data_IF_544029532504
#
_entry.id   IF_544029532504
#
_cell.length_a   1.000
_cell.length_b   1.000
_cell.length_c   1.000
_cell.angle_alpha   90.00
_cell.angle_beta   90.00
_cell.angle_gamma   90.00
#
_symmetry.space_group_name_H-M   'P 1'
#
loop_
_entity.id
_entity.type
_entity.pdbx_description
1 polymer ?
#
# COMPACT_ATOMS: atom_id res chain seq x y z
N UNK A 1 48.71 37.47 139.70
CA UNK A 1 50.13 37.13 138.82
C UNK A 1 49.69 35.98 137.67
N UNK A 2 50.31 36.48 136.66
CA UNK A 2 50.00 35.66 134.93
C UNK A 2 50.98 34.39 135.54
N UNK A 3 50.89 33.43 134.70
CA UNK A 3 50.91 33.39 133.03
C UNK A 3 49.94 32.32 132.57
N UNK A 4 49.38 32.85 132.03
CA UNK A 4 48.50 31.63 130.24
C UNK A 4 49.61 31.93 129.41
N UNK A 5 50.02 29.93 129.10
CA UNK A 5 50.86 30.21 128.45
C UNK A 5 49.55 29.72 126.75
N UNK A 6 49.15 30.63 126.21
CA UNK A 6 48.25 30.78 124.92
C UNK A 6 49.82 30.69 123.75
N UNK A 7 49.65 29.25 123.17
CA UNK A 7 50.75 29.47 121.78
C UNK A 7 49.77 30.25 121.06
N UNK A 8 49.93 31.64 120.84
CA UNK A 8 49.73 32.14 119.14
C UNK A 8 50.16 31.33 117.98
N UNK A 9 49.43 30.64 117.29
CA UNK A 9 49.29 30.17 116.70
C UNK A 9 49.30 31.52 115.50
N UNK A 10 50.37 31.39 115.09
CA UNK A 10 50.16 32.14 113.80
C UNK A 10 50.15 31.62 112.23
N UNK A 11 48.98 32.37 111.29
CA UNK A 11 48.65 32.23 110.26
C UNK A 11 49.50 32.99 109.24
N UNK A 12 50.16 31.71 108.18
CA UNK A 12 50.09 32.97 106.85
C UNK A 12 49.20 33.98 106.34
N UNK A 13 49.76 34.70 105.46
CA UNK A 13 49.19 35.75 104.35
C UNK A 13 47.97 34.87 103.78
N UNK A 14 47.98 33.36 103.32
CA UNK A 14 46.77 32.56 102.72
C UNK A 14 46.10 31.87 103.57
N UNK A 15 45.88 32.46 105.20
CA UNK A 15 45.31 31.97 106.11
C UNK A 15 45.22 30.08 106.84
N UNK A 16 46.87 29.81 106.57
CA UNK A 16 47.12 28.45 107.40
C UNK A 16 47.86 29.16 108.27
N UNK A 17 48.24 28.07 108.79
CA UNK A 17 48.65 27.75 110.25
C UNK A 17 50.28 27.41 110.25
N UNK A 18 51.04 27.07 110.67
CA UNK A 18 53.04 26.23 110.38
C UNK A 18 53.31 25.34 109.90
N UNK A 19 51.87 24.77 110.32
CA UNK A 19 51.69 23.22 109.60
C UNK A 19 50.81 22.97 108.24
N UNK A 20 50.49 24.09 108.06
CA UNK A 20 50.01 24.20 106.12
C UNK A 20 48.43 24.12 106.78
N UNK A 21 47.47 24.02 107.59
CA UNK A 21 45.89 23.93 107.54
C UNK A 21 45.23 25.23 107.91
N UNK A 22 43.84 25.49 107.72
CA UNK A 22 43.24 26.56 107.55
C UNK A 22 42.76 26.72 109.12
N UNK A 23 41.90 28.17 109.71
CA UNK A 23 41.43 28.45 111.06
C UNK A 23 40.27 27.11 111.22
N UNK A 24 40.03 26.42 110.16
CA UNK A 24 38.86 25.47 110.04
C UNK A 24 39.94 23.87 110.21
N UNK A 25 41.08 23.78 110.16
CA UNK A 25 41.94 22.58 110.64
C UNK A 25 42.24 21.84 109.35
N UNK A 26 41.99 22.12 107.87
CA UNK A 26 42.17 21.84 106.99
C UNK A 26 43.36 22.51 105.77
N UNK A 27 44.09 21.15 105.15
CA UNK A 27 44.85 21.76 104.13
C UNK A 27 44.75 22.69 102.73
N UNK A 28 45.99 22.78 102.41
CA UNK A 28 45.52 23.45 100.86
C UNK A 28 45.00 22.59 99.88
N UNK A 29 44.37 21.56 100.11
CA UNK A 29 43.51 20.31 99.39
C UNK A 29 42.60 20.06 99.92
N UNK A 30 41.89 20.72 101.18
CA UNK A 30 40.93 20.90 102.18
C UNK A 30 40.57 19.31 102.54
N UNK A 31 41.58 18.72 103.27
CA UNK A 31 41.85 17.54 104.09
C UNK A 31 42.27 18.35 105.21
N UNK A 32 41.75 17.72 106.33
CA UNK A 32 42.07 17.86 108.00
C UNK A 32 43.02 16.69 108.11
N UNK A 33 43.84 16.89 109.18
CA UNK A 33 44.96 16.36 109.97
C UNK A 33 44.68 14.69 110.17
N UNK A 34 43.48 14.68 109.75
CA UNK A 34 43.54 12.96 109.87
C UNK A 34 43.30 12.44 108.22
N UNK A 35 43.43 13.34 107.20
CA UNK A 35 42.78 12.95 106.05
C UNK A 35 41.95 13.10 105.41
N UNK A 36 40.77 13.75 106.07
CA UNK A 36 39.13 13.56 105.71
C UNK A 36 38.57 15.20 105.33
N UNK A 37 38.04 15.00 104.25
CA UNK A 37 37.42 16.42 103.89
C UNK A 37 36.56 17.19 104.40
N UNK A 38 35.90 18.20 104.32
CA UNK A 38 34.29 18.67 104.87
C UNK A 38 33.47 17.77 104.92
N UNK A 39 33.23 17.22 103.68
CA UNK A 39 32.37 16.88 104.07
C UNK A 39 32.17 15.10 104.86
N UNK A 40 33.77 14.50 105.47
CA UNK A 40 34.07 13.54 106.31
C UNK A 40 34.55 12.27 105.80
N UNK A 41 35.18 12.34 104.09
CA UNK A 41 35.83 11.57 103.82
C UNK A 41 37.06 11.92 103.27
N UNK A 42 38.00 10.53 103.17
CA UNK A 42 39.17 11.08 102.85
C UNK A 42 39.47 10.82 101.67
N UNK A 43 41.27 10.89 101.24
CA UNK A 43 41.77 10.97 99.69
C UNK A 43 40.61 9.98 98.80
N UNK A 44 40.41 8.88 99.20
CA UNK A 44 39.94 7.74 98.62
C UNK A 44 38.63 7.89 98.46
N UNK A 45 37.86 8.95 99.16
CA UNK A 45 36.42 9.02 99.23
C UNK A 45 35.34 8.37 100.15
N UNK A 46 35.96 7.74 101.33
CA UNK A 46 35.75 6.95 102.40
C UNK A 46 36.04 7.53 103.64
N UNK A 47 34.66 7.45 105.08
CA UNK A 47 34.27 8.14 105.91
C UNK A 47 35.26 7.62 107.30
N UNK A 48 35.43 7.94 108.29
CA UNK A 48 36.10 7.58 109.19
C UNK A 48 35.76 6.22 109.82
N UNK A 49 34.17 5.72 109.16
CA UNK A 49 33.62 4.31 109.70
C UNK A 49 34.01 3.19 108.27
N UNK A 50 34.96 3.79 107.08
CA UNK A 50 35.62 3.08 105.92
C UNK A 50 34.75 3.26 104.75
N UNK A 51 32.90 3.85 104.75
CA UNK A 51 32.63 3.50 104.03
C UNK A 51 32.63 5.06 102.92
N UNK A 52 31.92 4.51 101.65
CA UNK A 52 31.54 5.92 100.62
C UNK A 52 30.25 6.18 101.04
N UNK A 53 30.30 7.44 99.99
CA UNK A 53 29.20 8.25 100.30
C UNK A 53 27.83 7.59 100.02
N UNK A 54 27.85 6.38 99.56
CA UNK A 54 27.25 5.30 99.11
C UNK A 54 26.87 4.48 99.61
N UNK A 55 27.01 4.53 101.18
CA UNK A 55 27.60 3.32 101.73
C UNK A 55 28.24 1.82 101.50
N UNK A 56 28.96 2.07 100.87
CA UNK A 56 30.06 0.77 100.08
C UNK A 56 31.39 1.22 100.86
N UNK A 57 31.91 -0.03 101.42
CA UNK A 57 33.17 -0.08 101.66
C UNK A 57 34.20 -0.04 100.89
N UNK A 58 35.72 0.00 101.46
CA UNK A 58 36.66 -0.17 99.90
C UNK A 58 36.84 -1.88 99.40
N UNK A 59 36.21 -2.51 99.67
CA UNK A 59 35.75 -3.93 99.26
C UNK A 59 34.46 -3.81 98.30
N UNK A 60 34.00 -2.78 98.46
CA UNK A 60 32.39 -2.71 97.45
C UNK A 60 31.16 -3.34 97.89
N UNK A 61 31.29 -3.92 99.43
CA UNK A 61 30.21 -4.41 100.18
C UNK A 61 29.63 -3.16 100.99
N UNK A 62 27.92 -2.91 101.01
CA UNK A 62 27.10 -2.11 101.36
C UNK A 62 26.85 -2.21 102.71
N UNK A 63 27.30 -1.13 103.71
CA UNK A 63 27.12 -0.92 104.96
C UNK A 63 25.58 -1.83 105.75
N UNK A 64 24.48 -1.73 105.10
CA UNK A 64 23.52 -2.41 105.55
C UNK A 64 22.93 -3.32 105.06
N UNK A 65 23.38 -3.84 104.11
CA UNK A 65 23.05 -5.11 103.45
C UNK A 65 24.07 -5.97 103.83
N UNK A 66 25.02 -5.37 103.96
CA UNK A 66 26.33 -6.49 104.38
C UNK A 66 26.55 -7.51 102.67
N UNK A 67 26.34 -6.84 101.63
CA UNK A 67 26.25 -7.25 100.56
C UNK A 67 27.19 -6.40 99.54
N UNK A 68 27.16 -6.85 97.89
CA UNK A 68 27.95 -6.13 97.30
C UNK A 68 26.91 -5.35 97.04
N UNK A 69 25.15 -5.15 97.41
CA UNK A 69 24.21 -4.29 96.54
C UNK A 69 23.73 -3.80 97.94
N UNK A 70 23.33 -2.31 97.69
CA UNK A 70 22.50 -1.30 98.52
C UNK A 70 21.12 -2.11 98.17
N UNK A 71 20.57 -1.11 99.05
CA UNK A 71 19.06 -1.60 99.65
C UNK A 71 18.22 -1.73 97.92
N UNK A 72 18.78 -0.95 97.53
CA UNK A 72 17.76 -1.21 95.57
C UNK A 72 18.23 -1.99 94.65
N UNK A 73 19.16 -2.69 95.26
CA UNK A 73 20.22 -3.95 94.39
C UNK A 73 21.11 -3.90 93.68
N UNK A 74 21.91 -2.35 93.74
CA UNK A 74 22.47 -1.76 93.53
C UNK A 74 24.31 -1.85 93.35
N UNK A 75 25.43 -2.69 93.04
CA UNK A 75 26.41 -2.37 93.15
C UNK A 75 26.81 -1.06 93.73
N UNK A 76 28.77 -0.40 93.95
CA UNK A 76 29.07 0.64 94.17
C UNK A 76 29.45 1.37 92.95
N UNK A 77 29.19 0.97 91.81
CA UNK A 77 29.53 1.42 90.40
C UNK A 77 28.03 1.96 89.92
N UNK A 78 27.00 1.77 90.90
CA UNK A 78 25.62 1.88 90.05
C UNK A 78 24.80 0.66 89.67
N UNK A 79 25.29 -0.28 89.65
CA UNK A 79 24.76 -1.66 88.73
C UNK A 79 24.21 -2.79 89.76
N UNK A 80 23.11 -3.05 89.10
CA UNK A 80 22.55 -4.48 89.77
C UNK A 80 22.90 -5.75 89.42
N UNK A 81 22.15 -6.87 90.07
CA UNK A 81 23.33 -8.25 89.96
C UNK A 81 23.18 -8.60 88.19
N UNK A 82 22.66 -8.13 87.29
CA UNK A 82 22.52 -8.68 86.19
C UNK A 82 23.24 -7.67 85.50
N UNK A 83 23.97 -6.78 86.44
CA UNK A 83 25.00 -5.75 85.53
C UNK A 83 23.86 -4.31 84.83
N UNK A 84 23.06 -3.91 85.11
CA UNK A 84 22.29 -2.51 84.50
C UNK A 84 22.25 -1.75 85.81
N UNK A 85 22.24 -0.78 85.21
CA UNK A 85 22.44 0.95 85.90
C UNK A 85 20.47 1.10 86.26
N UNK A 86 20.73 1.97 86.86
CA UNK A 86 18.79 2.23 87.74
C UNK A 86 18.10 2.69 86.50
N UNK A 87 18.54 2.65 85.36
CA UNK A 87 18.03 3.00 84.22
C UNK A 87 17.93 1.99 83.52
N UNK A 88 18.70 1.26 83.54
CA UNK A 88 18.46 -0.49 82.98
C UNK A 88 19.23 -0.76 81.90
N UNK A 89 20.19 0.04 82.13
CA UNK A 89 21.51 -0.35 81.08
C UNK A 89 22.86 -0.59 81.18
N UNK A 90 23.09 -1.76 81.21
CA UNK A 90 24.49 -1.94 80.86
C UNK A 90 25.79 -1.22 81.18
N UNK A 91 26.94 -1.89 81.64
CA UNK A 91 28.03 -0.81 81.65
C UNK A 91 28.59 -0.43 80.19
N UNK A 92 28.08 -0.93 78.69
CA UNK A 92 28.46 -0.81 77.81
C UNK A 92 27.34 0.17 77.30
N UNK A 93 26.50 0.92 78.25
CA UNK A 93 25.37 1.77 77.71
C UNK A 93 24.33 1.07 77.11
N UNK A 94 23.78 -0.30 76.87
CA UNK A 94 22.89 -1.02 76.17
C UNK A 94 21.69 -1.47 77.40
N UNK A 95 20.64 -1.50 77.14
CA UNK A 95 19.56 -2.04 78.10
C UNK A 95 19.30 -3.68 77.58
N UNK A 96 18.41 -4.62 78.31
CA UNK A 96 18.29 -5.70 77.93
C UNK A 96 17.95 -6.20 76.73
N UNK A 97 17.06 -5.60 76.15
CA UNK A 97 17.09 -5.74 74.90
C UNK A 97 17.99 -5.23 73.69
N UNK A 98 18.94 -4.61 74.43
CA UNK A 98 20.26 -4.58 73.60
C UNK A 98 20.25 -3.53 73.18
N UNK A 99 19.39 -2.37 73.41
CA UNK A 99 19.08 -1.03 72.51
C UNK A 99 20.30 0.26 73.79
N UNK A 100 20.50 1.46 72.87
CA UNK A 100 21.39 2.11 73.59
C UNK A 100 20.20 3.20 74.01
N UNK A 101 20.80 4.38 75.10
CA UNK A 101 20.02 5.38 75.42
C UNK A 101 18.92 5.80 74.00
N UNK A 102 19.55 5.88 73.27
CA UNK A 102 19.21 6.64 72.44
C UNK A 102 18.68 5.48 71.17
N UNK A 103 18.14 4.11 71.89
CA UNK A 103 16.90 3.39 71.00
C UNK A 103 17.34 2.91 69.84
N UNK A 104 19.21 2.51 69.87
CA UNK A 104 19.61 1.88 68.56
C UNK A 104 20.71 0.72 69.03
N UNK A 105 20.75 -0.55 68.82
CA UNK A 105 21.22 -1.77 68.81
C UNK A 105 22.73 -1.45 68.67
N UNK A 106 23.54 -1.99 69.17
CA UNK A 106 24.93 -2.18 68.72
C UNK A 106 25.43 -1.86 67.42
N UNK A 107 24.64 -2.09 66.13
CA UNK A 107 24.46 -2.10 64.94
C UNK A 107 24.52 -1.06 64.37
N UNK A 108 23.48 0.08 65.20
CA UNK A 108 23.21 1.38 64.90
C UNK A 108 21.75 1.47 64.60
N UNK A 109 21.26 0.34 64.33
CA UNK A 109 19.46 0.33 63.91
C UNK A 109 18.45 0.51 65.37
N UNK A 110 17.42 0.52 65.12
CA UNK A 110 16.33 1.03 65.86
C UNK A 110 15.48 -0.17 65.85
N UNK A 111 14.77 -0.34 66.87
CA UNK A 111 13.40 -1.22 67.41
C UNK A 111 12.88 -1.71 65.87
N UNK A 112 12.61 -0.86 65.07
CA UNK A 112 12.12 -1.34 63.76
C UNK A 112 13.15 -1.52 62.25
N UNK A 113 14.29 -1.45 62.76
CA UNK A 113 15.43 -2.42 61.70
C UNK A 113 15.98 -1.02 61.43
N UNK A 114 15.79 0.70 61.18
CA UNK A 114 16.20 1.73 60.51
C UNK A 114 17.40 2.28 61.25
N UNK A 115 18.38 2.86 60.57
CA UNK A 115 19.61 3.16 61.14
C UNK A 115 19.11 5.17 61.47
N UNK A 116 20.19 5.54 62.07
CA UNK A 116 19.77 7.14 62.10
C UNK A 116 19.26 7.82 61.37
N UNK A 117 19.34 7.38 60.44
CA UNK A 117 19.21 8.06 58.65
C UNK A 117 17.69 7.67 58.47
N UNK A 118 17.09 6.97 59.14
CA UNK A 118 15.67 6.03 58.49
C UNK A 118 16.09 5.01 57.30
N UNK A 119 17.10 4.61 57.10
CA UNK A 119 17.45 3.39 56.54
C UNK A 119 17.21 2.32 57.07
N UNK A 120 16.88 0.73 56.44
CA UNK A 120 17.09 -0.10 56.71
C UNK A 120 18.33 -0.98 56.92
N UNK A 121 18.17 -2.28 57.03
CA UNK A 121 19.72 -2.77 56.35
C UNK A 121 20.06 -2.49 55.05
N UNK A 122 19.27 -3.15 54.66
CA UNK A 122 19.57 -2.97 52.71
C UNK A 122 19.71 -1.50 52.24
N UNK A 123 19.60 -0.54 52.79
CA UNK A 123 19.43 0.54 52.95
C UNK A 123 18.52 1.25 52.60
N UNK A 124 17.36 1.13 52.49
CA UNK A 124 15.90 1.57 51.87
C UNK A 124 14.94 2.29 53.39
N UNK A 125 14.16 3.55 53.07
CA UNK A 125 13.35 3.83 53.72
C UNK A 125 12.35 3.33 53.89
N UNK A 126 11.19 3.94 55.02
CA UNK A 126 10.42 3.44 55.41
C UNK A 126 9.36 3.21 54.44
N UNK A 127 9.22 4.23 53.14
CA UNK A 127 8.84 3.36 51.54
C UNK A 127 9.05 2.93 50.81
N UNK A 128 10.43 2.63 50.99
CA UNK A 128 11.33 1.37 50.51
C UNK A 128 12.34 2.15 49.00
N UNK A 129 12.58 3.35 49.83
CA UNK A 129 13.59 3.95 48.77
C UNK A 129 15.12 3.73 49.07
N UNK A 130 15.79 4.16 48.31
CA UNK A 130 17.16 4.13 48.64
C UNK A 130 17.46 5.89 48.79
N UNK A 131 18.81 5.47 49.45
CA UNK A 131 19.18 7.40 49.98
C UNK A 131 19.77 8.14 48.44
N UNK A 132 19.34 7.65 47.06
CA UNK A 132 19.18 8.31 46.25
C UNK A 132 17.62 8.71 45.51
N UNK A 133 16.80 8.09 46.38
CA UNK A 133 15.14 7.97 46.08
C UNK A 133 14.54 6.69 45.30
N UNK A 134 15.60 5.90 44.88
CA UNK A 134 14.90 4.99 44.16
C UNK A 134 14.65 3.42 44.71
N UNK A 135 13.94 3.13 44.50
CA UNK A 135 12.69 1.78 45.08
C UNK A 135 13.39 0.89 44.96
N UNK A 136 13.24 -0.43 45.50
CA UNK A 136 13.95 -1.79 45.22
C UNK A 136 14.24 -2.14 43.40
N UNK A 137 13.46 -1.88 43.11
CA UNK A 137 13.56 -2.31 41.46
C UNK A 137 14.62 -1.34 40.72
N UNK A 138 14.88 -0.39 41.26
CA UNK A 138 15.91 0.48 40.73
C UNK A 138 15.23 1.87 40.01
N UNK A 139 13.61 2.35 40.57
CA UNK A 139 12.60 3.50 39.86
C UNK A 139 12.47 4.37 41.18
N UNK A 140 12.72 5.80 40.56
CA UNK A 140 12.28 6.68 41.67
C UNK A 140 10.53 6.48 41.52
N UNK A 141 10.44 7.78 42.49
CA UNK A 141 8.46 7.93 42.83
C UNK A 141 8.05 7.98 41.82
N UNK A 142 8.79 8.57 40.64
CA UNK A 142 7.75 9.23 39.48
C UNK A 142 7.81 7.74 38.55
N UNK A 143 8.36 6.89 38.95
CA UNK A 143 8.60 5.54 38.03
C UNK A 143 10.00 5.17 37.01
N UNK A 144 10.80 6.04 37.20
CA UNK A 144 12.22 6.18 36.24
C UNK A 144 13.08 5.67 36.86
N UNK A 145 14.18 5.09 36.15
CA UNK A 145 15.15 4.49 36.83
C UNK A 145 16.16 5.34 36.75
N UNK A 146 17.22 5.09 37.34
CA UNK A 146 18.39 5.74 37.65
C UNK A 146 19.16 6.58 35.66
N UNK A 147 18.61 6.42 35.02
CA UNK A 147 19.14 6.75 33.83
C UNK A 147 18.38 7.45 32.98
N UNK A 148 16.79 7.48 33.61
CA UNK A 148 15.99 8.87 33.52
C UNK A 148 14.53 7.87 32.29
N UNK A 149 14.54 6.08 32.68
CA UNK A 149 13.65 5.54 31.65
C UNK A 149 12.74 5.24 32.89
N UNK A 150 11.79 5.15 32.14
CA UNK A 150 10.23 4.22 32.73
C UNK A 150 10.18 2.78 32.86
N UNK A 151 9.39 2.08 33.73
CA UNK A 151 9.41 0.65 33.48
C UNK A 151 9.23 -0.12 32.44
N UNK A 152 8.65 0.54 31.19
CA UNK A 152 8.71 0.46 29.68
C UNK A 152 10.14 0.43 28.97
N UNK A 153 10.66 1.39 29.24
CA UNK A 153 12.26 1.86 28.97
C UNK A 153 12.41 3.04 28.16
N UNK A 154 11.57 3.63 28.30
CA UNK A 154 11.30 5.00 27.41
C UNK A 154 11.47 6.18 28.56
N UNK A 155 12.13 7.09 28.14
CA UNK A 155 12.59 8.51 28.62
C UNK A 155 10.90 9.18 29.03
N UNK A 156 11.37 10.47 29.85
CA UNK A 156 9.92 11.27 30.07
C UNK A 156 9.47 11.81 28.99
N UNK A 157 10.38 11.93 27.55
CA UNK A 157 10.02 12.70 26.19
C UNK A 157 9.73 11.07 24.89
N UNK A 158 9.27 10.10 25.99
CA UNK A 158 8.76 8.72 25.24
C UNK A 158 9.77 7.91 24.47
N UNK A 159 10.95 8.29 24.15
CA UNK A 159 12.27 7.81 23.36
C UNK A 159 12.79 6.37 24.25
N UNK A 160 12.70 5.51 23.52
CA UNK A 160 13.35 4.41 24.15
C UNK A 160 15.17 4.20 24.57
N UNK A 161 16.14 3.49 25.09
CA UNK A 161 17.24 4.30 25.54
C UNK A 161 18.19 3.97 24.19
N UNK A 162 17.28 3.85 22.69
CA UNK A 162 18.44 3.89 21.40
C UNK A 162 17.37 4.91 20.86
N UNK A 163 16.43 6.07 21.21
CA UNK A 163 16.14 7.35 20.99
C UNK A 163 15.08 7.12 19.77
N UNK A 164 14.72 6.07 19.87
CA UNK A 164 12.82 5.79 19.71
C UNK A 164 11.75 5.72 20.25
N UNK A 165 10.83 6.01 19.26
CA UNK A 165 9.27 6.41 20.30
C UNK A 165 8.99 4.92 20.26
N UNK A 166 7.78 4.83 20.80
CA UNK A 166 6.67 4.04 21.13
C UNK A 166 6.30 2.90 19.37
N UNK A 167 6.32 3.45 18.46
CA UNK A 167 6.12 3.44 17.30
C UNK A 167 7.74 3.07 16.29
N UNK A 168 8.53 3.39 17.35
CA UNK A 168 9.79 3.09 16.29
C UNK A 168 10.78 4.43 15.87
N UNK A 169 10.10 5.30 15.94
CA UNK A 169 10.57 6.10 14.99
C UNK A 169 11.56 7.12 16.15
N UNK A 170 12.77 7.61 15.34
CA UNK A 170 13.61 8.52 15.53
C UNK A 170 13.10 10.00 15.76
N UNK A 171 13.80 11.61 16.62
CA UNK A 171 13.50 12.68 16.98
C UNK A 171 13.08 13.26 15.24
N UNK A 172 13.49 12.49 14.47
CA UNK A 172 13.52 12.79 12.76
C UNK A 172 12.76 12.08 12.30
N UNK A 173 11.56 11.02 12.66
CA UNK A 173 10.71 10.24 12.27
C UNK A 173 11.04 9.61 11.04
N UNK A 174 12.12 8.84 11.24
CA UNK A 174 12.62 7.89 10.59
C UNK A 174 13.00 6.61 11.66
N UNK A 175 12.55 5.49 11.22
CA UNK A 175 12.62 3.81 11.70
C UNK A 175 14.49 3.36 12.01
N UNK A 176 14.12 2.35 12.53
CA UNK A 176 15.63 1.72 12.84
C UNK A 176 16.51 1.37 11.75
N UNK A 177 15.38 1.25 10.69
CA UNK A 177 16.01 1.17 9.29
C UNK A 177 16.55 2.29 8.47
N UNK A 178 16.31 3.58 9.10
CA UNK A 178 16.16 4.78 8.67
C UNK A 178 15.00 5.69 7.93
N UNK A 179 14.28 4.64 7.37
CA UNK A 179 13.31 5.34 6.46
C UNK A 179 11.55 5.92 7.10
N UNK A 180 11.27 6.65 6.59
CA UNK A 180 10.48 7.46 7.52
C UNK A 180 8.92 6.52 7.21
N UNK A 181 7.81 7.62 7.85
CA UNK A 181 6.65 7.15 7.42
C UNK A 181 6.16 7.12 6.05
N UNK A 182 6.31 7.60 5.29
CA UNK A 182 6.35 7.42 3.48
C UNK A 182 6.75 6.49 2.62
N UNK A 183 8.01 5.98 4.45
CA UNK A 183 9.12 4.64 2.89
C UNK A 183 10.40 5.23 2.48
N UNK A 184 10.32 6.36 2.95
CA UNK A 184 11.40 6.76 1.86
C UNK A 184 13.12 7.33 2.55
N UNK A 185 13.93 6.32 2.54
CA UNK A 185 15.27 6.15 3.56
C UNK A 185 15.77 7.35 3.51
N UNK A 186 16.58 8.17 4.73
CA UNK A 186 17.06 9.08 4.93
C UNK A 186 18.19 9.06 3.97
N UNK A 187 18.95 8.25 3.81
CA UNK A 187 20.48 7.77 3.10
C UNK A 187 20.33 8.13 1.65
N UNK A 188 19.40 6.95 0.89
CA UNK A 188 19.50 6.98 -0.26
C UNK A 188 18.38 8.56 -0.80
N UNK A 189 17.36 8.29 -0.47
CA UNK A 189 16.35 9.40 -0.66
C UNK A 189 14.87 8.65 -1.79
N UNK A 190 15.14 7.58 -1.50
CA UNK A 190 14.56 6.80 -1.66
C UNK A 190 13.66 5.77 -1.48
N UNK A 191 12.64 4.86 -1.84
CA UNK A 191 11.72 3.98 -1.34
C UNK A 191 12.65 2.69 -0.50
N UNK A 192 14.07 2.92 -1.41
CA UNK A 192 14.70 1.90 -1.22
C UNK A 192 16.16 2.42 -0.11
N UNK A 193 16.76 1.38 0.82
CA UNK A 193 18.10 1.35 1.32
C UNK A 193 18.89 1.34 0.47
N UNK A 194 20.38 1.18 1.31
CA UNK A 194 21.20 1.34 0.12
C UNK A 194 21.52 -0.18 -0.40
N UNK A 195 21.27 -1.27 0.05
CA UNK A 195 20.79 -2.44 -0.58
C UNK A 195 20.12 -2.91 -1.16
N UNK A 196 19.26 -1.86 -1.91
CA UNK A 196 17.82 -2.12 -2.82
C UNK A 196 16.74 -2.46 -1.95
N UNK A 197 16.44 -2.62 -0.72
CA UNK A 197 15.26 -3.40 -0.07
C UNK A 197 14.44 -1.77 0.34
N UNK A 198 12.60 -2.24 0.19
CA UNK A 198 12.49 -0.97 0.81
C UNK A 198 11.78 -1.29 2.54
N UNK A 199 11.30 -0.36 2.90
CA UNK A 199 11.10 -0.65 4.10
C UNK A 199 10.40 -1.96 4.96
N UNK A 200 9.88 -2.70 4.32
CA UNK A 200 9.24 -4.02 4.31
C UNK A 200 10.65 -4.91 4.20
N UNK A 201 11.37 -4.45 4.06
CA UNK A 201 12.90 -5.45 3.55
C UNK A 201 12.52 -6.11 2.17
N UNK A 202 11.91 -5.49 1.21
CA UNK A 202 11.31 -6.54 -0.07
C UNK A 202 11.88 -5.66 -1.24
N UNK A 203 13.05 -6.82 -2.50
CA UNK A 203 13.42 -5.68 -3.33
C UNK A 203 12.45 -4.77 -4.52
N UNK A 204 13.21 -4.50 -5.40
CA UNK A 204 12.27 -3.91 -6.35
C UNK A 204 11.66 -4.55 -7.21
N UNK A 205 12.33 -5.84 -7.22
CA UNK A 205 11.30 -7.29 -7.80
C UNK A 205 9.84 -8.19 -6.59
N UNK A 206 10.03 -6.92 -5.60
CA UNK A 206 9.28 -7.82 -4.56
C UNK A 206 9.30 -8.56 -4.45
N UNK A 207 10.91 -9.25 -3.84
CA UNK A 207 11.29 -10.23 -3.06
C UNK A 207 12.09 -10.03 -1.80
N UNK A 208 12.02 -10.32 -1.13
CA UNK A 208 12.97 -10.19 0.51
C UNK A 208 14.44 -10.88 0.33
N UNK A 209 15.21 -10.74 1.31
CA UNK A 209 16.15 -11.07 1.25
C UNK A 209 16.57 -12.43 1.26
N UNK A 210 15.65 -13.58 1.48
CA UNK A 210 15.71 -15.03 1.16
C UNK A 210 14.96 -15.01 -0.24
N UNK A 211 15.10 -14.45 -0.72
CA UNK A 211 14.04 -14.54 -2.26
C UNK A 211 12.92 -15.30 -2.61
N UNK A 212 11.78 -14.74 -1.79
CA UNK A 212 10.51 -14.84 -1.58
C UNK A 212 9.69 -13.49 -1.53
N UNK A 213 8.69 -13.41 -1.67
CA UNK A 213 7.67 -12.93 -2.16
C UNK A 213 6.84 -12.20 -1.15
N UNK A 214 5.88 -11.37 -0.86
CA UNK A 214 5.28 -10.95 -0.38
C UNK A 214 4.32 -11.67 0.50
N UNK A 215 3.68 -13.11 -0.38
CA UNK A 215 3.09 -14.02 0.28
C UNK A 215 3.84 -14.98 0.50
N UNK A 216 5.18 -14.95 0.54
CA UNK A 216 6.10 -15.92 0.80
C UNK A 216 6.24 -17.28 -0.36
N UNK A 217 6.41 -16.63 -1.36
CA UNK A 217 6.84 -17.55 -2.71
C UNK A 217 7.82 -16.80 -3.43
N UNK A 218 8.78 -17.69 -4.08
CA UNK A 218 10.24 -17.75 -4.23
C UNK A 218 10.05 -17.03 -5.94
N UNK A 219 10.83 -16.82 -6.36
CA UNK A 219 10.85 -16.70 -8.23
C UNK A 219 10.01 -18.01 -8.91
N UNK A 220 10.14 -18.92 -8.43
CA UNK A 220 9.39 -19.96 -9.31
C UNK A 220 8.48 -20.45 -9.01
N UNK A 221 7.94 -19.39 -7.32
CA UNK A 221 6.50 -19.63 -7.42
C UNK A 221 5.97 -20.99 -6.64
N UNK A 222 6.83 -21.45 -5.31
CA UNK A 222 7.08 -22.17 -4.55
C UNK A 222 7.15 -21.43 -3.12
N UNK A 223 6.33 -21.91 -2.22
CA UNK A 223 6.46 -21.51 -0.34
C UNK A 223 8.34 -22.09 -0.22
N UNK A 224 8.31 -22.02 0.87
CA UNK A 224 9.67 -22.35 1.77
C UNK A 224 9.43 -24.02 2.04
N UNK A 225 8.51 -24.49 1.45
CA UNK A 225 7.98 -26.64 1.71
C UNK A 225 7.86 -26.62 0.40
N UNK A 226 8.27 -26.14 -0.76
CA UNK A 226 8.73 -26.43 -2.01
C UNK A 226 6.64 -26.63 -2.50
N UNK A 227 5.41 -26.01 -2.43
CA UNK A 227 4.44 -25.79 -2.70
C UNK A 227 3.98 -24.57 -3.80
N UNK A 228 3.29 -24.81 -4.33
CA UNK A 228 3.03 -23.19 -5.64
C UNK A 228 1.73 -23.15 -4.84
N UNK A 229 1.12 -21.83 -5.40
CA UNK A 229 -0.15 -21.24 -4.34
C UNK A 229 -1.39 -22.19 -4.37
N UNK A 230 -1.66 -23.30 -5.33
CA UNK A 230 -2.38 -24.49 -5.46
C UNK A 230 -1.98 -25.67 -4.79
N UNK A 231 -0.59 -25.54 -3.86
CA UNK A 231 -0.36 -26.42 -2.93
C UNK A 231 0.40 -27.41 -3.28
N UNK A 232 0.62 -27.75 -4.94
CA UNK A 232 1.63 -28.56 -5.95
C UNK A 232 2.99 -28.35 -5.91
N UNK A 233 3.15 -29.27 -5.39
CA UNK A 233 5.01 -29.57 -5.49
C UNK A 233 5.55 -29.50 -6.95
N UNK A 234 6.59 -29.30 -7.25
CA UNK A 234 7.43 -29.05 -8.52
C UNK A 234 7.33 -30.53 -9.25
N UNK A 235 6.48 -31.67 -8.57
CA UNK A 235 6.24 -32.83 -9.24
C UNK A 235 5.03 -33.29 -9.46
N UNK A 236 4.16 -31.47 -9.12
CA UNK A 236 2.73 -32.09 -8.95
C UNK A 236 1.77 -33.19 -8.31
N UNK A 237 2.30 -33.34 -7.23
CA UNK A 237 1.81 -33.29 -6.04
C UNK A 237 1.12 -32.94 -5.31
N UNK A 238 0.01 -32.63 -5.07
CA UNK A 238 -0.75 -32.17 -3.81
C UNK A 238 -0.35 -32.06 -2.53
N UNK A 239 0.31 -30.85 -1.33
CA UNK A 239 0.56 -30.60 -0.03
C UNK A 239 -0.88 -31.97 0.91
N UNK A 240 -2.07 -31.75 0.52
CA UNK A 240 -2.78 -32.42 1.61
C UNK A 240 -2.88 -34.08 0.89
N UNK A 241 -3.65 -34.10 0.06
CA UNK A 241 -3.81 -35.23 -0.50
C UNK A 241 -3.00 -36.32 -0.89
N UNK A 242 -1.45 -35.87 -0.77
CA UNK A 242 -0.24 -36.56 -1.50
C UNK A 242 -0.66 -37.34 -2.79
N UNK A 243 -1.45 -36.72 -3.64
CA UNK A 243 -1.57 -37.52 -4.99
C UNK A 243 -1.45 -36.32 -6.33
N UNK A 244 -1.45 -36.53 -7.16
CA UNK A 244 -1.70 -35.56 -8.87
C UNK A 244 -3.08 -34.43 -8.25
N UNK A 245 -3.51 -35.06 -7.55
CA UNK A 245 -5.35 -33.95 -7.48
C UNK A 245 -5.22 -33.21 -6.20
N UNK A 246 -5.76 -32.30 -5.99
CA UNK A 246 -6.18 -31.53 -4.68
C UNK A 246 -7.42 -32.21 -4.74
N UNK A 247 -8.18 -31.81 -3.00
CA UNK A 247 -9.53 -32.42 -2.73
C UNK A 247 -10.92 -32.19 -3.37
N UNK A 248 -10.70 -31.51 -4.65
CA UNK A 248 -11.34 -31.29 -5.59
C UNK A 248 -11.52 -32.14 -6.70
N UNK A 249 -10.13 -32.61 -6.71
CA UNK A 249 -10.24 -33.85 -7.77
C UNK A 249 -9.22 -33.09 -9.38
N UNK A 250 -8.62 -32.14 -9.22
CA UNK A 250 -8.20 -30.92 -9.73
C UNK A 250 -6.31 -31.36 -9.98
N UNK A 251 -5.74 -31.55 -10.69
CA UNK A 251 -4.56 -31.54 -10.74
C UNK A 251 -4.03 -29.88 -10.80
N UNK A 252 -2.10 -29.81 -10.78
CA UNK A 252 -2.14 -28.88 -11.12
C UNK A 252 -1.94 -27.96 -12.20
N UNK A 253 -2.62 -28.35 -13.34
CA UNK A 253 -2.60 -27.30 -14.35
C UNK A 253 -4.06 -27.01 -14.47
N UNK A 254 -5.21 -27.37 -13.05
CA UNK A 254 -6.59 -26.94 -13.04
C UNK A 254 -7.36 -28.29 -13.47
N UNK A 255 -7.10 -29.08 -14.07
CA UNK A 255 -8.39 -29.95 -14.70
C UNK A 255 -8.17 -31.23 -14.20
N UNK A 256 -9.70 -31.75 -13.87
CA UNK A 256 -10.21 -33.23 -13.47
C UNK A 256 -9.43 -34.36 -14.28
N UNK A 257 -9.95 -35.18 -13.74
CA UNK A 257 -9.39 -37.00 -14.57
C UNK A 257 -9.60 -36.71 -15.87
N UNK A 258 -11.40 -35.93 -16.43
CA UNK A 258 -12.07 -36.27 -17.20
C UNK A 258 -11.22 -34.77 -18.71
N UNK A 259 -10.16 -34.63 -17.65
CA UNK A 259 -9.84 -33.09 -18.57
C UNK A 259 -10.38 -31.87 -18.76
N UNK A 260 -11.46 -31.66 -18.13
CA UNK A 260 -12.03 -30.45 -17.44
C UNK A 260 -11.74 -29.64 -16.54
N UNK A 261 -11.60 -28.27 -16.68
CA UNK A 261 -11.46 -27.55 -15.70
C UNK A 261 -12.20 -27.64 -14.58
N UNK A 262 -12.04 -26.77 -13.63
CA UNK A 262 -13.19 -25.79 -12.38
C UNK A 262 -14.38 -25.38 -13.33
N UNK A 263 -14.47 -24.89 -14.53
CA UNK A 263 -15.41 -24.07 -14.94
C UNK A 263 -16.11 -25.49 -15.69
N UNK A 264 -15.43 -26.70 -16.01
CA UNK A 264 -16.42 -27.93 -16.76
C UNK A 264 -15.95 -27.36 -18.66
N UNK A 265 -14.54 -27.01 -18.74
CA UNK A 265 -14.42 -26.35 -19.93
C UNK A 265 -13.11 -26.95 -20.14
N UNK A 266 -12.60 -27.86 -21.61
CA UNK A 266 -11.39 -28.62 -21.57
C UNK A 266 -10.12 -27.83 -22.10
N UNK A 267 -8.93 -28.58 -22.17
CA UNK A 267 -7.65 -27.61 -22.79
C UNK A 267 -8.14 -26.85 -24.12
N UNK A 268 -9.03 -26.67 -24.66
CA UNK A 268 -9.64 -26.32 -26.02
C UNK A 268 -10.31 -25.66 -25.92
N UNK A 269 -10.93 -25.51 -24.71
CA UNK A 269 -11.68 -24.40 -24.23
C UNK A 269 -13.26 -25.03 -24.22
N UNK A 270 -13.42 -25.92 -24.91
CA UNK A 270 -14.83 -26.62 -24.76
C UNK A 270 -15.39 -27.27 -23.56
N UNK A 271 -16.51 -27.23 -23.14
CA UNK A 271 -17.30 -28.56 -22.49
C UNK A 271 -17.84 -29.88 -23.11
N UNK A 272 -17.75 -30.86 -21.85
CA UNK A 272 -18.44 -31.72 -22.26
C UNK A 272 -19.59 -31.82 -23.40
N UNK A 273 -20.19 -31.19 -23.19
CA UNK A 273 -21.35 -31.17 -24.93
C UNK A 273 -20.47 -30.68 -26.24
N UNK A 274 -19.11 -30.26 -26.19
CA UNK A 274 -18.20 -29.68 -27.32
C UNK A 274 -18.65 -28.41 -27.35
N UNK A 275 -19.32 -27.52 -26.82
CA UNK A 275 -19.44 -25.77 -26.84
C UNK A 275 -18.42 -25.03 -26.09
N UNK A 276 -18.00 -24.01 -26.72
CA UNK A 276 -17.44 -23.28 -25.83
C UNK A 276 -18.21 -22.25 -25.01
N UNK A 277 -17.09 -21.44 -24.17
CA UNK A 277 -17.89 -20.42 -23.25
C UNK A 277 -18.94 -19.29 -23.78
N UNK A 278 -19.15 -19.18 -25.41
CA UNK A 278 -19.98 -18.61 -26.02
C UNK A 278 -21.25 -19.50 -26.37
N UNK A 279 -21.23 -21.03 -26.19
CA UNK A 279 -22.00 -21.49 -26.78
C UNK A 279 -21.87 -22.16 -28.15
N UNK A 280 -20.75 -21.99 -28.86
CA UNK A 280 -21.16 -22.49 -29.80
C UNK A 280 -19.73 -23.47 -29.92
N UNK A 281 -20.32 -24.50 -30.86
CA UNK A 281 -19.17 -25.66 -31.23
C UNK A 281 -17.91 -25.16 -31.72
N UNK A 282 -16.89 -26.38 -32.30
CA UNK A 282 -15.79 -26.06 -32.95
C UNK A 282 -16.04 -25.56 -34.58
N UNK A 283 -17.13 -25.40 -34.84
CA UNK A 283 -17.88 -25.53 -36.32
C UNK A 283 -18.46 -23.69 -36.54
N UNK A 284 -18.49 -23.14 -35.31
CA UNK A 284 -18.72 -21.78 -34.71
C UNK A 284 -20.41 -21.89 -34.98
N UNK A 285 -21.18 -23.00 -34.55
CA UNK A 285 -22.80 -23.10 -34.36
C UNK A 285 -23.03 -23.25 -32.70
N UNK A 286 -23.93 -23.04 -32.48
CA UNK A 286 -25.05 -22.52 -31.00
C UNK A 286 -25.54 -24.10 -31.40
N UNK A 287 -26.13 -24.44 -30.23
CA UNK A 287 -26.96 -25.57 -29.83
C UNK A 287 -28.13 -26.05 -30.84
N UNK A 288 -28.66 -24.56 -31.00
CA UNK A 288 -29.83 -24.69 -32.24
C UNK A 288 -29.26 -24.66 -33.99
N UNK A 289 -27.85 -24.79 -33.66
CA UNK A 289 -27.58 -24.86 -35.19
C UNK A 289 -26.87 -23.64 -35.82
N UNK A 290 -27.30 -22.54 -35.08
CA UNK A 290 -27.00 -21.14 -35.83
C UNK A 290 -25.50 -20.51 -35.55
N UNK A 291 -25.13 -19.91 -36.59
CA UNK A 291 -23.60 -18.92 -35.94
C UNK A 291 -24.03 -17.88 -35.36
N UNK A 292 -22.91 -17.23 -35.38
CA UNK A 292 -22.97 -15.79 -34.78
C UNK A 292 -23.81 -14.59 -35.80
N UNK A 293 -23.75 -14.97 -36.78
CA UNK A 293 -24.67 -14.29 -37.72
C UNK A 293 -26.10 -14.41 -38.01
N UNK A 294 -26.41 -15.94 -37.13
CA UNK A 294 -28.08 -16.07 -37.18
C UNK A 294 -28.15 -17.12 -38.03
N UNK A 295 -27.37 -17.71 -39.07
CA UNK A 295 -27.68 -18.88 -40.50
C UNK A 295 -27.46 -20.21 -39.72
N UNK A 296 -28.13 -21.01 -40.13
CA UNK A 296 -27.95 -22.02 -40.42
C UNK A 296 -27.13 -22.74 -41.12
N UNK A 297 -25.80 -23.71 -41.12
CA UNK A 297 -25.31 -24.37 -42.79
C UNK A 297 -26.14 -24.45 -43.78
N UNK A 298 -26.89 -24.82 -43.75
CA UNK A 298 -27.88 -24.82 -45.20
C UNK A 298 -27.97 -23.24 -46.09
N UNK A 299 -28.37 -21.97 -44.73
CA UNK A 299 -28.36 -20.61 -44.92
C UNK A 299 -27.10 -20.28 -45.97
N UNK A 300 -26.55 -20.39 -44.61
CA UNK A 300 -25.13 -20.40 -45.73
C UNK A 300 -24.28 -20.79 -46.96
N UNK A 301 -24.67 -21.89 -46.80
CA UNK A 301 -25.11 -22.83 -48.34
C UNK A 301 -25.49 -22.54 -49.42
N UNK A 302 -27.23 -21.89 -48.91
CA UNK A 302 -27.60 -20.80 -50.13
C UNK A 302 -26.95 -19.41 -50.17
N UNK A 303 -27.22 -18.65 -49.37
CA UNK A 303 -26.21 -17.74 -49.68
C UNK A 303 -25.00 -17.40 -50.37
N UNK A 304 -24.45 -18.74 -50.72
CA UNK A 304 -22.98 -19.58 -51.03
C UNK A 304 -23.45 -19.43 -52.60
N UNK A 305 -23.93 -20.14 -53.29
CA UNK A 305 -25.30 -20.44 -53.88
C UNK A 305 -25.74 -19.70 -54.98
N UNK A 306 -26.37 -18.58 -54.13
CA UNK A 306 -26.96 -17.76 -54.92
C UNK A 306 -25.59 -16.70 -55.29
N UNK A 307 -24.96 -16.29 -54.59
CA UNK A 307 -23.39 -15.53 -54.75
C UNK A 307 -22.75 -16.18 -56.28
N UNK A 308 -22.43 -17.34 -56.10
CA UNK A 308 -22.34 -18.15 -57.30
C UNK A 308 -22.87 -18.01 -58.23
N UNK A 309 -24.23 -17.89 -58.13
CA UNK A 309 -25.46 -17.81 -59.43
C UNK A 309 -24.82 -16.42 -60.18
N UNK A 310 -24.68 -14.94 -59.39
CA UNK A 310 -24.57 -13.56 -60.10
C UNK A 310 -23.09 -13.67 -60.06
N UNK A 311 -22.26 -14.62 -60.13
CA UNK A 311 -21.17 -14.11 -60.20
C UNK A 311 -20.67 -15.25 -61.74
N UNK A 312 -21.59 -16.25 -62.24
CA UNK A 312 -21.75 -17.18 -63.10
C UNK A 312 -22.71 -16.00 -64.05
N UNK A 313 -23.58 -15.32 -64.06
CA UNK A 313 -24.15 -14.12 -64.72
C UNK A 313 -23.37 -13.38 -65.29
N UNK A 314 -22.13 -12.51 -64.62
CA UNK A 314 -21.63 -11.64 -64.80
C UNK A 314 -20.37 -12.42 -65.44
N UNK A 315 -19.86 -13.52 -65.12
CA UNK A 315 -18.75 -14.27 -65.82
C UNK A 315 -19.57 -14.60 -67.47
N UNK A 316 -21.09 -14.95 -67.71
CA UNK A 316 -21.57 -15.18 -69.34
C UNK A 316 -21.69 -13.51 -69.76
N UNK A 317 -21.48 -12.43 -68.82
CA UNK A 317 -21.75 -11.05 -69.83
C UNK A 317 -20.08 -10.96 -70.48
N UNK A 318 -19.32 -10.94 -69.26
CA UNK A 318 -18.01 -10.48 -69.84
C UNK A 318 -17.17 -11.67 -71.03
N UNK A 319 -17.71 -12.88 -70.85
CA UNK A 319 -17.44 -13.60 -72.09
C UNK A 319 -18.29 -12.98 -73.55
N UNK A 320 -19.50 -12.48 -73.48
CA UNK A 320 -19.87 -11.72 -74.29
C UNK A 320 -19.23 -10.74 -75.25
N UNK A 321 -18.61 -10.00 -73.86
CA UNK A 321 -17.34 -8.94 -74.26
C UNK A 321 -16.42 -9.38 -75.17
N UNK A 322 -15.77 -10.80 -74.96
CA UNK A 322 -14.49 -11.52 -75.23
C UNK A 322 -15.19 -11.77 -76.72
N UNK A 323 -16.07 -12.22 -77.18
CA UNK A 323 -16.53 -12.46 -78.21
C UNK A 323 -17.53 -11.02 -79.16
N UNK A 324 -16.74 -9.30 -78.62
CA UNK A 324 -17.42 -8.43 -78.97
C UNK A 324 -18.81 -8.37 -79.67
N UNK A 325 -19.85 -9.17 -78.53
CA UNK A 325 -21.14 -9.01 -78.42
C UNK A 325 -21.76 -8.16 -77.68
N UNK A 326 -21.12 -7.78 -76.61
CA UNK A 326 -21.55 -6.92 -75.71
C UNK A 326 -20.36 -5.70 -75.35
N UNK A 327 -20.49 -4.21 -75.38
CA UNK A 327 -19.74 -3.18 -75.10
C UNK A 327 -19.42 -3.32 -73.21
N UNK A 328 -18.17 -3.23 -73.01
CA UNK A 328 -17.97 -2.97 -71.20
C UNK A 328 -18.69 -1.58 -70.67
N UNK A 329 -18.98 -1.02 -71.08
CA UNK A 329 -20.12 -0.12 -70.53
C UNK A 329 -21.40 -1.09 -70.29
N UNK A 330 -21.73 -1.69 -71.04
CA UNK A 330 -23.25 -2.44 -70.82
C UNK A 330 -23.01 -3.45 -69.43
N UNK A 331 -21.56 -3.85 -69.30
CA UNK A 331 -21.21 -5.07 -67.97
C UNK A 331 -21.49 -4.07 -66.78
N UNK A 332 -20.43 -2.61 -66.89
CA UNK A 332 -20.58 -1.71 -65.84
C UNK A 332 -22.15 -0.87 -65.54
N UNK A 333 -22.69 -1.17 -66.55
CA UNK A 333 -24.62 -1.04 -65.96
C UNK A 333 -25.24 -2.27 -65.27
N UNK A 334 -24.77 -3.36 -65.75
CA UNK A 334 -25.92 -4.09 -65.43
C UNK A 334 -25.25 -5.28 -64.32
N UNK A 335 -24.24 -5.25 -64.13
CA UNK A 335 -23.45 -6.10 -62.83
C UNK A 335 -22.10 -5.29 -62.04
N UNK A 336 -23.15 -5.62 -60.84
CA UNK A 336 -22.37 -5.54 -59.19
C UNK A 336 -21.40 -5.78 -59.08
N UNK A 337 -21.25 -6.80 -59.79
CA UNK A 337 -19.31 -7.35 -59.78
C UNK A 337 -18.36 -7.28 -60.57
N UNK A 338 -17.52 -6.71 -59.73
CA UNK A 338 -15.50 -5.94 -60.61
C UNK A 338 -15.43 -7.10 -61.60
N UNK A 339 -14.66 -7.04 -62.55
CA UNK A 339 -14.34 -8.12 -62.84
C UNK A 339 -12.76 -8.42 -62.39
N UNK A 340 -11.87 -7.55 -61.21
CA UNK A 340 -11.16 -8.23 -60.58
C UNK A 340 -11.99 -9.44 -59.43
N UNK A 341 -13.18 -9.64 -59.24
CA UNK A 341 -13.48 -10.40 -58.11
C UNK A 341 -14.12 -11.23 -59.00
N UNK A 342 -14.55 -10.92 -60.33
CA UNK A 342 -14.81 -12.31 -61.03
C UNK A 342 -13.63 -13.03 -61.56
N UNK A 343 -12.36 -12.42 -61.90
CA UNK A 343 -11.44 -13.67 -62.26
C UNK A 343 -11.10 -14.33 -60.86
N UNK A 344 -11.20 -13.51 -59.54
CA UNK A 344 -11.08 -14.27 -58.50
C UNK A 344 -11.91 -15.30 -58.22
N UNK A 345 -12.80 -15.34 -58.39
CA UNK A 345 -14.03 -16.89 -58.81
C UNK A 345 -13.76 -17.75 -59.50
N UNK A 346 -13.75 -17.15 -60.69
CA UNK A 346 -13.15 -17.88 -61.97
C UNK A 346 -11.85 -18.62 -61.60
N UNK A 347 -10.87 -18.50 -60.82
CA UNK A 347 -9.60 -19.07 -60.52
C UNK A 347 -10.35 -20.15 -59.30
N UNK A 348 -11.13 -19.29 -58.30
CA UNK A 348 -11.66 -20.31 -57.00
C UNK A 348 -12.30 -21.57 -58.13
N UNK A 349 -13.44 -21.27 -59.09
CA UNK A 349 -14.19 -22.60 -59.85
C UNK A 349 -13.05 -23.21 -60.82
N UNK A 350 -12.11 -22.84 -60.59
CA UNK A 350 -10.90 -23.77 -61.85
C UNK A 350 -11.55 -23.87 -63.45
N UNK A 351 -12.31 -22.49 -63.79
CA UNK A 351 -12.38 -21.94 -64.95
C UNK A 351 -11.57 -22.61 -65.41
N UNK A 352 -11.22 -22.66 -67.31
CA UNK A 352 -10.11 -22.72 -67.85
C UNK A 352 -9.60 -21.75 -67.97
N UNK A 353 -8.12 -21.70 -68.18
CA UNK A 353 -6.92 -20.35 -67.82
C UNK A 353 -6.98 -19.61 -69.11
N UNK A 354 -7.11 -20.05 -70.85
CA UNK A 354 -7.77 -19.21 -71.44
C UNK A 354 -8.42 -18.26 -71.16
N UNK A 355 -9.56 -18.37 -70.42
CA UNK A 355 -10.74 -17.74 -70.12
C UNK A 355 -10.42 -16.67 -69.04
N UNK A 356 -10.26 -16.79 -68.30
CA UNK A 356 -9.25 -16.02 -67.12
C UNK A 356 -8.06 -14.99 -67.65
N UNK A 357 -7.54 -15.89 -68.79
CA UNK A 357 -6.24 -14.60 -69.39
C UNK A 357 -7.29 -13.47 -70.49
N UNK A 358 -8.72 -13.85 -70.94
CA UNK A 358 -8.98 -13.25 -71.64
C UNK A 358 -9.78 -12.02 -70.44
N UNK A 359 -10.00 -12.26 -69.26
CA UNK A 359 -10.55 -11.74 -68.37
C UNK A 359 -10.01 -10.77 -67.89
N UNK A 360 -8.58 -11.11 -67.96
CA UNK A 360 -7.74 -9.83 -67.33
C UNK A 360 -7.32 -8.36 -68.65
N UNK A 361 -7.57 -9.48 -69.84
CA UNK A 361 -7.70 -8.03 -71.00
C UNK A 361 -9.12 -7.46 -70.04
N UNK A 362 -10.10 -8.17 -70.42
CA UNK A 362 -11.47 -7.28 -69.98
C UNK A 362 -11.28 -6.61 -68.99
N UNK A 363 -10.77 -7.00 -68.05
CA UNK A 363 -10.13 -6.05 -66.64
C UNK A 363 -9.23 -4.89 -67.26
N UNK A 364 -8.81 -4.93 -68.00
CA UNK A 364 -7.70 -3.89 -68.21
C UNK A 364 -8.49 -2.46 -68.94
N UNK A 365 -9.72 -2.70 -69.66
CA UNK A 365 -11.13 -2.20 -70.29
C UNK A 365 -11.57 -1.70 -69.54
N UNK A 366 -12.18 -2.78 -67.93
CA UNK A 366 -13.47 -2.32 -67.19
C UNK A 366 -12.46 -1.00 -66.37
N UNK A 367 -11.02 -1.38 -65.59
CA UNK A 367 -10.54 -0.26 -65.14
C UNK A 367 -10.69 0.65 -65.81
N UNK A 368 -10.34 1.34 -67.10
CA UNK A 368 -10.46 2.51 -67.50
C UNK A 368 -11.67 3.29 -67.57
N UNK A 369 -12.34 2.07 -67.76
CA UNK A 369 -13.87 2.69 -67.90
C UNK A 369 -15.12 3.06 -66.11
N UNK A 370 -14.79 1.99 -65.26
CA UNK A 370 -15.12 1.79 -64.58
C UNK A 370 -14.17 3.04 -63.08
N UNK A 371 -13.37 3.65 -63.23
CA UNK A 371 -12.58 4.79 -62.82
C UNK A 371 -13.33 6.08 -62.15
N UNK A 372 -13.31 6.12 -61.01
CA UNK A 372 -14.40 7.28 -60.47
C UNK A 372 -13.52 8.34 -61.12
N UNK A 373 -14.10 9.48 -61.44
CA UNK A 373 -13.68 10.61 -61.92
C UNK A 373 -13.85 11.82 -61.08
N UNK A 374 -12.19 12.09 -60.81
CA UNK A 374 -11.56 12.86 -59.54
C UNK A 374 -11.91 14.32 -60.54
N UNK A 375 -12.72 14.83 -60.35
CA UNK A 375 -12.59 16.56 -60.95
C UNK A 375 -11.88 17.41 -60.43
N UNK A 376 -11.04 17.55 -59.39
CA UNK A 376 -10.17 18.65 -58.78
C UNK A 376 -8.74 18.18 -59.63
N UNK A 377 -8.48 16.33 -59.49
CA UNK A 377 -7.17 16.22 -60.32
C UNK A 377 -7.13 16.50 -61.39
N UNK A 378 -8.16 16.51 -62.50
CA UNK A 378 -8.36 16.71 -63.79
C UNK A 378 -8.54 17.79 -64.23
N UNK A 379 -8.60 18.55 -63.63
CA UNK A 379 -8.57 20.74 -63.68
C UNK A 379 -7.37 20.75 -63.63
N UNK A 380 -6.38 20.19 -62.54
CA UNK A 380 -4.93 20.28 -62.22
C UNK A 380 -4.22 19.93 -63.10
N UNK A 381 -4.41 19.05 -64.09
CA UNK A 381 -3.66 18.46 -64.90
C UNK A 381 -4.02 18.20 -66.04
N UNK A 382 -5.23 18.80 -67.26
CA UNK A 382 -5.50 18.10 -67.76
C UNK A 382 -5.22 19.93 -68.71
N UNK A 383 -4.37 19.60 -69.82
CA UNK A 383 -4.10 21.09 -71.24
C UNK A 383 -4.71 19.73 -72.19
N UNK A 384 -5.84 20.89 -73.33
CA UNK A 384 -6.51 20.90 -74.22
C UNK A 384 -6.16 21.03 -75.11
N UNK A 385 -5.31 21.03 -76.15
CA UNK A 385 -4.90 21.76 -77.35
C UNK A 385 -5.77 21.98 -78.67
N UNK A 386 -6.05 23.08 -78.68
CA UNK A 386 -6.98 23.12 -79.73
C UNK A 386 -6.58 24.39 -80.61
N UNK A 387 -6.13 24.07 -82.28
CA UNK A 387 -5.64 25.04 -83.19
C UNK A 387 -4.49 25.56 -82.57
N UNK A 388 -3.35 24.52 -82.05
CA UNK A 388 -2.04 25.07 -81.13
C UNK A 388 -2.08 26.12 -80.00
N UNK A 389 -2.95 25.67 -79.58
CA UNK A 389 -3.69 26.58 -78.31
C UNK A 389 -3.46 25.44 -77.19
N UNK A 390 -3.32 26.34 -75.75
CA UNK A 390 -3.46 25.74 -74.72
C UNK A 390 -4.69 25.95 -74.12
N UNK A 391 -5.58 25.23 -73.95
CA UNK A 391 -6.75 25.49 -73.07
C UNK A 391 -6.70 24.22 -71.84
N UNK A 392 -7.46 24.76 -71.18
CA UNK A 392 -7.39 24.76 -69.47
C UNK A 392 -9.15 24.36 -68.87
N UNK A 393 -9.53 23.14 -69.42
CA UNK A 393 -11.26 22.87 -68.96
C UNK A 393 -11.50 23.78 -67.95
N UNK A 394 -12.64 24.38 -67.61
CA UNK A 394 -13.29 24.90 -66.26
C UNK A 394 -13.94 24.06 -65.84
N UNK A 395 -14.43 24.41 -64.38
CA UNK A 395 -15.33 24.01 -63.45
C UNK A 395 -16.71 23.47 -64.26
N UNK A 396 -17.06 24.35 -64.77
CA UNK A 396 -18.35 24.59 -65.48
C UNK A 396 -18.37 23.59 -66.88
N UNK A 397 -17.50 23.83 -67.61
CA UNK A 397 -17.09 22.80 -68.73
C UNK A 397 -17.89 21.65 -68.15
N UNK A 398 -17.01 21.06 -67.43
CA UNK A 398 -16.96 19.54 -66.78
C UNK A 398 -18.18 19.46 -66.40
N UNK A 399 -18.52 19.87 -65.41
CA UNK A 399 -20.03 20.42 -64.75
C UNK A 399 -21.43 19.73 -66.07
N UNK A 400 -21.29 20.84 -66.67
CA UNK A 400 -22.08 20.83 -68.50
C UNK A 400 -22.13 19.72 -68.62
N UNK A 401 -20.74 19.03 -69.22
CA UNK A 401 -20.77 17.58 -69.68
C UNK A 401 -20.80 16.20 -68.69
N UNK A 402 -21.17 16.78 -67.38
CA UNK A 402 -21.68 15.50 -66.52
C UNK A 402 -22.80 15.72 -66.26
N UNK A 403 -23.40 16.77 -66.72
CA UNK A 403 -25.30 17.00 -66.45
C UNK A 403 -25.81 16.18 -67.98
N UNK A 404 -25.19 16.61 -69.09
CA UNK A 404 -25.08 15.90 -70.71
C UNK A 404 -25.17 14.18 -70.35
N UNK A 405 -24.23 13.71 -69.89
CA UNK A 405 -24.03 12.70 -69.44
C UNK A 405 -25.09 11.72 -68.90
N UNK A 406 -25.55 12.14 -67.74
CA UNK A 406 -26.38 12.02 -66.76
C UNK A 406 -28.05 11.83 -67.62
N UNK A 407 -28.42 12.82 -68.16
CA UNK A 407 -29.32 13.52 -69.08
C UNK A 407 -29.54 12.12 -70.38
N UNK A 408 -28.44 11.64 -70.51
CA UNK A 408 -28.68 10.72 -71.76
C UNK A 408 -28.70 9.06 -71.23
N UNK A 409 -28.36 8.92 -69.71
CA UNK A 409 -28.37 7.58 -68.91
C UNK A 409 -26.56 6.88 -69.16
N UNK A 410 -26.07 7.87 -69.52
CA UNK A 410 -24.15 7.86 -70.35
C UNK A 410 -23.42 7.24 -68.74
N UNK A 411 -22.77 6.66 -68.89
CA UNK A 411 -21.66 6.27 -67.47
C UNK A 411 -21.26 7.53 -67.09
N UNK A 412 -20.92 7.88 -65.71
CA UNK A 412 -20.51 9.21 -65.33
C UNK A 412 -19.06 8.60 -64.69
N UNK A 413 -18.06 8.08 -65.21
CA UNK A 413 -16.81 7.40 -64.90
C UNK A 413 -16.04 8.19 -65.59
N UNK A 414 -14.65 8.65 -65.37
CA UNK A 414 -13.60 9.54 -65.47
C UNK A 414 -13.38 9.20 -67.14
N UNK A 415 -13.30 8.27 -67.78
CA UNK A 415 -12.70 7.89 -69.07
C UNK A 415 -14.08 8.98 -70.19
N UNK A 416 -15.31 8.82 -69.70
CA UNK A 416 -16.77 8.67 -70.23
C UNK A 416 -16.74 10.92 -70.26
N UNK A 417 -16.14 11.13 -68.96
CA UNK A 417 -16.46 12.80 -68.94
C UNK A 417 -14.96 13.11 -69.25
N UNK A 418 -14.27 12.56 -69.07
CA UNK A 418 -12.87 13.22 -70.10
C UNK A 418 -13.03 13.54 -71.00
N UNK A 419 -13.59 11.98 -72.23
CA UNK A 419 -13.55 12.11 -73.01
C UNK A 419 -15.08 13.54 -73.85
N UNK A 420 -15.76 13.51 -73.19
CA UNK A 420 -17.11 14.55 -73.33
C UNK A 420 -16.48 15.80 -73.19
N UNK A 421 -15.71 16.22 -72.38
CA UNK A 421 -15.07 17.45 -72.59
C UNK A 421 -14.37 17.92 -73.23
N UNK A 422 -13.43 16.83 -73.97
CA UNK A 422 -12.46 17.45 -74.96
C UNK A 422 -13.05 17.10 -76.06
N UNK A 423 -14.44 16.66 -75.94
CA UNK A 423 -14.73 16.90 -77.57
C UNK A 423 -15.75 18.14 -76.87
N UNK A 424 -16.04 18.20 -76.19
CA UNK A 424 -17.01 19.83 -75.96
C UNK A 424 -15.81 20.97 -76.34
N UNK A 425 -14.60 21.09 -75.67
CA UNK A 425 -13.87 21.96 -75.75
C UNK A 425 -13.28 21.87 -77.18
N UNK A 426 -12.91 21.23 -77.86
CA UNK A 426 -12.64 20.94 -79.27
C UNK A 426 -13.90 21.52 -80.17
N UNK A 427 -14.84 21.65 -79.54
CA UNK A 427 -16.18 22.40 -80.88
C UNK A 427 -16.77 21.20 -82.07
N UNK A 428 -15.84 19.71 -81.10
CA UNK A 428 -16.77 18.73 -82.07
C UNK A 428 -17.76 18.21 -81.31
N UNK A 429 -18.24 18.66 -80.30
CA UNK A 429 -19.55 18.39 -79.23
C UNK A 429 -20.14 19.87 -78.97
N UNK A 430 -21.16 19.97 -79.24
CA UNK A 430 -22.11 21.41 -78.68
C UNK A 430 -23.23 20.44 -78.13
N UNK A 431 -22.57 20.82 -76.64
CA UNK A 431 -23.31 20.11 -75.89
C UNK A 431 -24.54 21.15 -74.75
N UNK A 432 -24.11 22.56 -74.96
CA UNK A 432 -24.84 23.58 -74.62
C UNK A 432 -26.09 23.40 -75.52
N UNK A 433 -26.14 23.34 -76.91
CA UNK A 433 -27.17 23.69 -77.81
C UNK A 433 -28.17 21.74 -77.76
N UNK A 434 -26.63 20.94 -77.44
CA UNK A 434 -28.01 19.66 -77.12
C UNK A 434 -28.87 19.61 -76.10
N UNK A 435 -28.01 19.90 -74.86
CA UNK A 435 -28.45 20.55 -73.63
C UNK A 435 -30.34 21.27 -73.63
N UNK A 436 -29.90 22.47 -74.49
CA UNK A 436 -30.94 23.03 -74.95
C UNK A 436 -32.13 22.80 -75.80
N UNK A 437 -32.24 21.79 -76.78
CA UNK A 437 -32.79 21.04 -77.51
C UNK A 437 -33.70 20.38 -76.90
N UNK A 438 -32.95 19.22 -76.03
CA UNK A 438 -33.44 18.35 -75.16
C UNK A 438 -34.24 18.69 -73.81
N UNK A 439 -34.07 20.33 -73.38
CA UNK A 439 -34.92 20.41 -72.59
C UNK A 439 -36.54 20.98 -73.01
N UNK A 440 -36.19 21.74 -74.41
CA UNK A 440 -37.05 21.95 -75.14
C UNK A 440 -37.96 20.95 -75.69
N UNK A 441 -37.38 20.01 -75.57
CA UNK A 441 -38.15 19.02 -76.71
C UNK A 441 -38.73 17.99 -75.15
N UNK A 442 -38.77 18.60 -74.28
CA UNK A 442 -39.21 17.94 -72.84
C UNK A 442 -40.42 18.62 -72.61
N UNK A 443 -40.06 19.88 -72.48
CA UNK A 443 -41.29 20.87 -72.51
C UNK A 443 -42.47 21.10 -73.22
N UNK A 444 -41.79 20.58 -75.00
CA UNK A 444 -42.96 20.29 -75.98
C UNK A 444 -43.57 18.94 -75.74
N UNK A 445 -43.29 18.34 -75.23
CA UNK A 445 -43.34 16.80 -74.66
C UNK A 445 -44.66 16.94 -73.59
N UNK A 446 -44.35 17.83 -72.79
CA UNK A 446 -44.83 17.90 -71.49
C UNK A 446 -46.21 18.60 -72.15
N UNK A 447 -46.08 19.92 -72.66
CA UNK A 447 -47.29 20.92 -73.03
C UNK A 447 -47.88 19.85 -73.97
N UNK A 448 -47.64 19.07 -74.96
CA UNK A 448 -48.20 18.47 -75.62
C UNK A 448 -49.15 17.66 -74.73
N UNK A 449 -48.92 16.66 -73.70
CA UNK A 449 -49.44 15.57 -72.89
C UNK A 449 -50.33 17.03 -72.34
N UNK A 450 -50.03 17.84 -72.07
CA UNK A 450 -51.06 18.64 -70.94
C UNK A 450 -52.04 19.36 -72.28
N UNK A 451 -51.76 19.19 -73.32
CA UNK A 451 -53.20 19.73 -74.07
C UNK A 451 -53.60 18.78 -74.83
N UNK A 452 -53.39 17.44 -74.39
CA UNK A 452 -53.66 15.87 -74.90
C UNK A 452 -54.95 15.38 -73.98
N UNK A 453 -54.33 15.94 -72.64
CA UNK A 453 -55.04 15.79 -71.25
C UNK A 453 -56.15 17.09 -71.24
N UNK A 454 -56.09 17.98 -71.72
CA UNK A 454 -56.66 19.31 -72.26
C UNK A 454 -58.38 18.88 -72.79
N UNK A 455 -58.00 18.37 -74.10
CA UNK A 455 -59.09 17.67 -75.02
C UNK A 455 -59.66 17.01 -74.93
N UNK A 456 -58.71 15.81 -74.14
CA UNK A 456 -59.78 14.67 -73.70
C UNK A 456 -60.72 15.27 -72.38
N UNK A 457 -60.43 15.96 -71.69
CA UNK A 457 -61.07 16.78 -70.55
C UNK A 457 -62.21 17.31 -71.47
N UNK A 458 -61.71 18.16 -71.96
CA UNK A 458 -63.04 19.07 -73.22
C UNK A 458 -64.11 18.05 -73.57
N UNK A 459 -63.82 17.15 -74.53
CA UNK A 459 -64.19 16.20 -74.98
C UNK A 459 -65.28 15.61 -74.19
N UNK A 460 -64.97 14.95 -72.55
CA UNK A 460 -66.25 14.73 -71.57
C UNK A 460 -66.82 15.50 -71.19
N UNK A 461 -66.47 16.94 -71.02
CA UNK A 461 -67.26 17.94 -71.24
C UNK A 461 -68.60 17.84 -72.02
N UNK A 462 -67.98 17.98 -73.18
CA UNK A 462 -69.23 18.12 -74.09
C UNK A 462 -70.31 16.57 -74.53
N UNK A 463 -69.66 15.66 -74.20
CA UNK A 463 -70.45 14.32 -73.70
C UNK A 463 -71.05 15.07 -72.63
N UNK A 464 -70.81 15.20 -71.33
CA UNK A 464 -71.71 15.43 -70.29
C UNK A 464 -72.83 16.70 -70.86
N UNK A 465 -72.74 17.38 -71.74
CA UNK A 465 -73.15 18.44 -72.25
C UNK A 465 -74.87 17.77 -72.89
N UNK A 466 -74.18 16.71 -73.94
CA UNK A 466 -75.64 15.77 -74.84
C UNK A 466 -76.27 14.72 -74.29
N UNK A 467 -75.70 14.46 -73.13
CA UNK A 467 -76.58 13.57 -72.15
C UNK A 467 -76.82 15.00 -70.69
N UNK A 468 -77.72 15.88 -70.89
CA UNK A 468 -78.56 16.74 -70.21
C UNK A 468 -79.79 15.44 -69.61
N UNK A 469 -79.99 15.65 -68.19
CA UNK A 469 -80.80 14.40 -67.31
C UNK A 469 -81.84 14.10 -68.45
N UNK A 470 -82.52 13.24 -69.11
CA UNK A 470 -83.49 12.28 -69.52
C UNK A 470 -83.86 12.09 -68.03
N UNK A 471 -85.10 12.82 -67.14
CA UNK A 471 -85.65 12.75 -66.85
C UNK A 471 -87.16 11.28 -67.30
#
# INVERSE_FOLDING_TARGET
MRKGNDEIVDYDLLGYDKYGYDKEGFDKKGYNREGYNREGYNKKGYNKEGYSKNNFDIDGIHKETKTKYDKEGYNYRGYDSAGYDREGYNYKGYNKEGYNREGYNRKGYNKEGYDREGYDREGFDEKGYDREGYDREGFNEKGYDREGYDREGFDEKGYDREGYDKEGYDKRKYDRNGFDEAGINRYTRTKYDAWFYDKDGYDKSGYNREGYDREGYNKEGYDKEGYDRNQFDRYGNNKITKTKWDKEGYNKKGYNQDGYNRQGYNRHGYNQDGYNQDGYNKEGYNREGYNRDGYTPNDEMKLKEAKRKQYFESLSMAMKIIKKEMEIEDYIKASEVSIEELIAFAKEENVEPNIVRELYRVNEQYQIYARPFDKNQYLKRTIIIVDGKDIIPTEADVDLCIEYLKMRGSLTYGYQIEETVRKYIKGELNVKEMLLATKEGVLKNEEKVAEDIAKINGAIKQFDKKEGPKR
#
